data_IF_105491836231
#
_entry.id   IF_105491836231
#
_cell.length_a   1.000
_cell.length_b   1.000
_cell.length_c   1.000
_cell.angle_alpha   90.00
_cell.angle_beta   90.00
_cell.angle_gamma   90.00
#
_symmetry.space_group_name_H-M   'P 1'
#
loop_
_entity.id
_entity.type
_entity.pdbx_description
1 polymer ?
#
# COMPACT_ATOMS: atom_id res chain seq x y z
N UNK A 1 90.87 -15.57 8.51
CA UNK A 1 90.80 -16.95 9.56
C UNK A 1 90.26 -16.48 10.41
N UNK A 2 89.30 -16.59 10.91
CA UNK A 2 88.42 -16.55 12.49
C UNK A 2 87.77 -15.69 12.48
N UNK A 3 86.30 -15.67 12.66
CA UNK A 3 85.61 -16.36 13.27
C UNK A 3 84.34 -15.71 13.50
N UNK A 4 83.05 -16.19 13.30
CA UNK A 4 81.71 -15.94 13.05
C UNK A 4 80.85 -16.59 14.42
N UNK A 5 80.38 -15.98 15.39
CA UNK A 5 79.56 -16.55 16.05
C UNK A 5 78.93 -15.01 16.65
N UNK A 6 77.26 -14.89 16.38
CA UNK A 6 76.19 -14.89 17.07
C UNK A 6 76.23 -14.59 18.66
N UNK A 7 75.71 -13.11 18.26
CA UNK A 7 74.37 -13.15 19.53
C UNK A 7 73.36 -12.07 19.03
N UNK A 8 71.94 -12.11 18.58
CA UNK A 8 70.62 -11.67 18.37
C UNK A 8 70.41 -11.05 19.58
N UNK A 9 69.12 -9.89 19.29
CA UNK A 9 68.01 -9.79 19.64
C UNK A 9 67.52 -8.72 18.55
N UNK A 10 66.61 -9.03 18.05
CA UNK A 10 65.39 -8.50 17.85
C UNK A 10 64.30 -7.35 18.36
N UNK A 11 64.11 -6.79 18.29
CA UNK A 11 63.44 -6.75 17.09
C UNK A 11 62.59 -4.95 16.79
N UNK A 12 62.62 -4.75 15.27
CA UNK A 12 61.64 -4.02 14.56
C UNK A 12 60.98 -2.58 15.18
N UNK A 13 61.56 -1.44 14.00
CA UNK A 13 60.15 -0.57 13.32
C UNK A 13 59.51 0.39 14.25
N UNK A 14 59.60 1.01 14.33
CA UNK A 14 58.53 2.55 14.07
C UNK A 14 57.57 2.60 13.09
N UNK A 15 56.12 2.07 13.35
CA UNK A 15 55.28 2.59 12.46
C UNK A 15 53.98 3.49 12.87
N UNK A 16 53.92 4.75 12.57
CA UNK A 16 52.24 5.52 12.91
C UNK A 16 51.69 5.19 11.92
N UNK A 17 50.33 4.87 12.31
CA UNK A 17 49.33 5.15 11.48
C UNK A 17 47.88 5.35 12.74
N UNK A 18 47.92 6.48 12.84
CA UNK A 18 46.40 7.22 12.50
C UNK A 18 44.99 6.04 13.07
N UNK A 19 44.35 6.61 13.65
CA UNK A 19 43.09 6.22 14.46
C UNK A 19 42.18 5.50 13.45
N UNK A 20 41.62 4.64 13.87
CA UNK A 20 39.90 4.52 13.17
C UNK A 20 39.32 3.59 14.71
N UNK A 21 38.43 4.31 15.37
CA UNK A 21 37.42 3.77 16.49
C UNK A 21 36.42 2.99 15.70
N UNK A 22 36.81 2.00 15.83
CA UNK A 22 36.11 0.71 15.75
C UNK A 22 35.16 0.43 16.74
N UNK A 23 34.08 1.15 15.69
CA UNK A 23 32.58 1.25 16.06
C UNK A 23 31.91 0.03 15.64
N UNK A 24 31.20 -0.92 16.38
CA UNK A 24 30.96 -1.95 16.09
C UNK A 24 29.93 -1.74 14.82
N UNK A 25 30.50 -2.66 13.96
CA UNK A 25 29.88 -2.47 12.27
C UNK A 25 28.73 -3.13 12.36
N UNK A 26 27.44 -1.96 12.56
CA UNK A 26 25.72 -2.76 12.42
C UNK A 26 25.62 -2.43 11.21
N UNK A 27 26.41 -3.42 10.24
CA UNK A 27 26.69 -4.02 8.93
C UNK A 27 25.16 -4.91 8.99
N UNK A 28 23.74 -4.02 8.72
CA UNK A 28 22.99 -4.24 7.38
C UNK A 28 22.06 -4.79 7.47
N UNK A 29 21.32 -5.75 8.67
CA UNK A 29 19.85 -6.87 8.96
C UNK A 29 18.99 -6.00 9.48
N UNK A 30 19.26 -5.03 10.31
CA UNK A 30 17.68 -4.32 11.39
C UNK A 30 17.35 -3.42 9.96
N UNK A 31 18.51 -2.69 9.60
CA UNK A 31 17.70 -1.49 8.33
C UNK A 31 16.54 -2.21 6.98
N UNK A 32 17.15 -3.37 6.79
CA UNK A 32 16.27 -4.14 5.61
C UNK A 32 15.02 -4.60 6.17
N UNK A 33 14.74 -5.05 7.20
CA UNK A 33 14.00 -5.81 7.07
C UNK A 33 12.54 -4.32 7.86
N UNK A 34 13.15 -3.59 8.47
CA UNK A 34 12.30 -2.52 8.91
C UNK A 34 11.89 -1.67 7.54
N UNK A 35 13.06 -1.79 6.58
CA UNK A 35 12.07 -1.05 5.29
C UNK A 35 11.57 -1.63 4.37
N UNK A 36 11.55 -3.13 4.40
CA UNK A 36 10.47 -3.99 4.15
C UNK A 36 9.10 -4.18 4.44
N UNK A 37 9.53 -3.85 5.59
CA UNK A 37 8.07 -3.87 6.67
C UNK A 37 7.36 -2.84 6.57
N UNK A 38 7.72 -1.64 6.47
CA UNK A 38 7.61 -0.37 6.46
C UNK A 38 7.18 -0.05 4.98
N UNK A 39 7.28 -0.79 4.04
CA UNK A 39 7.50 -0.36 2.99
C UNK A 39 5.70 -1.80 2.78
N UNK A 40 5.60 -2.54 2.96
CA UNK A 40 4.48 -3.77 3.13
C UNK A 40 3.45 -3.00 4.03
N UNK A 41 3.60 -2.69 4.45
CA UNK A 41 2.64 -1.79 5.82
C UNK A 41 2.26 -0.50 5.30
N UNK A 42 2.87 0.25 4.46
CA UNK A 42 2.42 1.42 3.47
C UNK A 42 1.41 0.86 2.36
N UNK A 43 1.85 -0.43 1.64
CA UNK A 43 1.14 -0.66 0.80
C UNK A 43 -0.25 -1.56 1.23
N UNK A 44 -0.35 -2.24 2.38
CA UNK A 44 -1.30 -2.40 3.21
C UNK A 44 -2.36 -1.36 3.48
N UNK A 45 -1.70 -0.06 4.19
CA UNK A 45 -2.81 1.00 4.53
C UNK A 45 -3.17 1.80 3.26
N UNK A 46 -2.20 1.17 2.04
CA UNK A 46 -2.70 2.28 0.93
C UNK A 46 -3.91 1.69 0.12
N UNK A 47 -3.65 0.40 0.19
CA UNK A 47 -4.85 -0.67 -0.52
C UNK A 47 -6.12 -1.01 0.19
N UNK A 48 -6.22 -0.20 1.60
CA UNK A 48 -7.66 -0.64 2.79
C UNK A 48 -7.45 0.93 2.09
N UNK A 49 -7.02 2.48 2.21
CA UNK A 49 -7.44 3.43 1.93
C UNK A 49 -8.09 3.51 0.44
N UNK A 50 -7.28 2.74 -0.78
CA UNK A 50 -8.07 2.80 -1.84
C UNK A 50 -9.54 1.84 -1.80
N UNK A 51 -9.75 1.43 -1.08
CA UNK A 51 -11.08 0.50 -0.84
C UNK A 51 -12.11 1.59 -0.81
N UNK A 52 -11.69 2.34 -0.56
CA UNK A 52 -13.34 3.50 -0.10
C UNK A 52 -13.60 3.99 -1.49
N UNK A 53 -12.52 4.75 -2.35
CA UNK A 53 -12.22 4.69 -3.61
C UNK A 53 -12.88 4.30 -5.01
N UNK A 54 -12.66 2.96 -4.73
CA UNK A 54 -13.13 1.97 -5.67
C UNK A 54 -14.09 1.07 -5.37
N UNK A 55 -14.87 1.33 -3.85
CA UNK A 55 -15.69 0.56 -3.89
C UNK A 55 -16.22 1.59 -2.54
N UNK A 56 -16.79 2.89 -2.92
CA UNK A 56 -17.79 3.62 -2.11
C UNK A 56 -19.09 3.29 -1.34
N UNK A 57 -19.75 2.03 -2.39
CA UNK A 57 -21.32 1.30 -1.69
C UNK A 57 -21.24 0.01 -1.24
N UNK A 58 -19.86 -0.32 -0.23
CA UNK A 58 -20.00 -1.75 -0.06
C UNK A 58 -21.14 -2.98 0.07
N UNK A 59 -22.16 -2.25 0.46
CA UNK A 59 -23.36 -2.76 1.09
C UNK A 59 -24.73 -2.71 1.01
N UNK A 60 -24.71 -1.58 -0.45
CA UNK A 60 -25.61 -1.40 -1.37
C UNK A 60 -25.91 -2.13 -2.41
N UNK A 61 -26.72 -2.19 -2.93
CA UNK A 61 -27.28 -2.95 -4.29
C UNK A 61 -27.07 -1.43 -5.42
N UNK A 62 -26.78 -0.45 -4.88
CA UNK A 62 -27.00 0.48 -6.18
C UNK A 62 -25.61 1.45 -5.48
N UNK A 63 -25.70 2.37 -6.60
CA UNK A 63 -24.33 3.55 -6.65
C UNK A 63 -25.19 4.67 -6.71
N UNK A 64 -25.00 5.73 -5.76
CA UNK A 64 -25.13 7.26 -6.19
C UNK A 64 -24.14 7.97 -7.03
N UNK A 65 -24.86 8.48 -7.87
CA UNK A 65 -24.23 9.01 -8.85
C UNK A 65 -24.87 10.53 -9.29
N UNK A 66 -24.21 11.60 -9.19
CA UNK A 66 -24.40 13.24 -9.20
C UNK A 66 -24.26 13.22 -10.74
N UNK A 67 -25.13 13.87 -10.89
CA UNK A 67 -25.65 14.25 -12.31
C UNK A 67 -26.74 15.33 -12.58
N UNK A 68 -25.88 16.88 -12.67
CA UNK A 68 -26.29 17.84 -13.32
C UNK A 68 -27.12 18.26 -11.33
N UNK A 69 -27.75 18.49 -10.89
CA UNK A 69 -28.30 19.31 -9.94
C UNK A 69 -28.93 18.41 -9.22
N UNK A 70 -28.89 16.98 -9.21
CA UNK A 70 -29.36 15.51 -8.84
C UNK A 70 -28.63 14.45 -8.68
N UNK A 71 -29.26 13.13 -7.58
CA UNK A 71 -28.36 12.21 -8.01
C UNK A 71 -29.33 10.93 -8.37
N UNK A 72 -29.04 9.96 -8.99
CA UNK A 72 -29.61 9.11 -9.45
C UNK A 72 -28.82 7.86 -8.78
N UNK A 73 -29.80 7.16 -8.61
CA UNK A 73 -29.41 5.63 -7.62
C UNK A 73 -29.54 4.76 -9.15
N UNK A 74 -27.98 4.11 -9.13
CA UNK A 74 -27.54 3.12 -10.48
C UNK A 74 -27.27 1.55 -9.80
N UNK A 75 -28.00 0.89 -10.28
CA UNK A 75 -27.94 -0.86 -10.02
C UNK A 75 -26.51 -0.88 -10.10
N UNK A 76 -25.91 -2.14 -9.28
CA UNK A 76 -24.54 -2.21 -10.13
C UNK A 76 -24.49 -3.23 -11.65
N UNK A 77 -25.99 -3.73 -11.77
CA UNK A 77 -25.61 -4.66 -13.12
C UNK A 77 -26.55 -3.36 -13.99
N UNK A 78 -26.60 -2.26 -14.27
CA UNK A 78 -27.03 -1.35 -15.21
C UNK A 78 -26.86 -2.15 -16.50
N UNK A 79 -27.84 -1.70 -17.35
CA UNK A 79 -27.51 -1.59 -18.77
C UNK A 79 -26.99 -0.23 -18.89
N UNK A 80 -25.59 -0.68 -19.91
CA UNK A 80 -25.15 0.96 -20.12
C UNK A 80 -25.20 0.95 -21.53
N UNK A 81 -26.70 1.07 -22.52
CA UNK A 81 -27.18 1.59 -23.31
C UNK A 81 -28.22 2.21 -22.49
N UNK A 82 -28.68 2.30 -20.88
CA UNK A 82 -29.69 3.04 -20.81
C UNK A 82 -28.93 4.24 -19.86
N UNK A 83 -29.12 5.62 -20.42
CA UNK A 83 -28.43 6.56 -19.77
C UNK A 83 -29.10 7.02 -18.57
N UNK A 84 -28.05 7.84 -18.01
CA UNK A 84 -28.07 7.93 -16.02
C UNK A 84 -29.40 8.34 -16.02
N UNK A 85 -29.70 9.34 -16.73
CA UNK A 85 -30.98 10.16 -16.67
C UNK A 85 -32.72 9.28 -16.12
N UNK A 86 -32.22 8.12 -16.83
CA UNK A 86 -33.81 6.88 -16.76
C UNK A 86 -33.60 6.30 -15.61
N UNK A 87 -32.38 6.53 -14.71
CA UNK A 87 -32.67 5.69 -13.09
C UNK A 87 -33.45 6.41 -12.51
N UNK A 88 -33.74 6.26 -11.03
CA UNK A 88 -34.65 6.97 -9.92
C UNK A 88 -33.39 8.11 -9.43
N UNK A 89 -34.21 9.11 -8.33
CA UNK A 89 -33.91 10.15 -8.08
C UNK A 89 -33.86 9.64 -6.37
N UNK A 90 -35.20 8.71 -6.41
CA UNK A 90 -35.30 8.73 -5.01
C UNK A 90 -34.72 7.03 -4.78
N UNK A 91 -34.24 6.89 -3.50
CA UNK A 91 -33.78 5.36 -2.72
C UNK A 91 -34.92 5.10 -2.73
N UNK A 92 -34.06 3.47 -3.11
CA UNK A 92 -35.56 2.60 -3.08
C UNK A 92 -35.48 2.02 -1.74
N UNK A 93 -37.03 1.58 -1.06
CA UNK A 93 -37.32 0.93 0.14
C UNK A 93 -36.10 0.04 0.19
N UNK A 94 -36.78 -0.31 1.99
CA UNK A 94 -35.93 -1.89 2.27
C UNK A 94 -36.07 -3.00 1.28
N UNK A 95 -37.38 -3.23 0.92
CA UNK A 95 -37.91 -4.40 -0.02
C UNK A 95 -38.08 -4.23 -1.37
N UNK A 96 -37.28 -3.48 -1.94
CA UNK A 96 -37.00 -2.74 -3.34
C UNK A 96 -35.79 -2.91 -4.05
N UNK A 97 -35.59 -2.64 -4.96
CA UNK A 97 -34.32 -3.05 -5.94
C UNK A 97 -34.48 -2.28 -7.28
N UNK A 98 -33.83 -1.78 -7.87
CA UNK A 98 -33.36 -0.79 -9.27
C UNK A 98 -33.39 -2.05 -10.20
N UNK A 99 -33.85 -2.04 -11.26
CA UNK A 99 -33.91 -3.05 -12.62
C UNK A 99 -32.81 -2.75 -12.83
N UNK A 100 -31.81 -3.18 -13.95
CA UNK A 100 -30.80 -2.61 -14.85
C UNK A 100 -31.38 -1.65 -15.95
N UNK A 101 -32.63 -1.53 -16.53
CA UNK A 101 -33.61 -0.18 -16.93
C UNK A 101 -33.96 0.67 -16.05
N UNK A 102 -33.57 1.00 -15.00
CA UNK A 102 -34.22 2.03 -14.19
C UNK A 102 -35.53 2.09 -13.41
N UNK A 103 -36.24 0.57 -13.29
CA UNK A 103 -37.69 0.66 -12.73
C UNK A 103 -36.81 0.43 -10.83
N UNK A 104 -38.14 1.13 -10.40
CA UNK A 104 -37.83 0.25 -8.82
C UNK A 104 -39.22 -0.82 -8.51
N UNK A 105 -38.55 -2.22 -8.24
CA UNK A 105 -39.59 -3.42 -8.27
C UNK A 105 -39.34 -4.01 -6.85
N UNK A 106 -40.01 -4.41 -6.43
CA UNK A 106 -40.33 -5.36 -4.68
C UNK A 106 -39.61 -6.30 -4.79
N UNK A 107 -38.72 -6.85 -4.56
CA UNK A 107 -37.66 -7.81 -3.80
C UNK A 107 -38.71 -8.96 -3.00
N UNK A 108 -39.19 -9.97 -3.57
CA UNK A 108 -40.44 -10.94 -3.39
C UNK A 108 -39.49 -11.98 -2.94
#
# INVERSE_FOLDING_TARGET
>A
MTDAKDASPSDHTSTSTTGEDSGPDRTGFGGAILRWGGLVLGVVLFGMLMRSVLYPYPNQSYAEIAHGDHTHYVPKDRNDNVPVSNFPTQEPGPDERITPDGDIISKK
#
